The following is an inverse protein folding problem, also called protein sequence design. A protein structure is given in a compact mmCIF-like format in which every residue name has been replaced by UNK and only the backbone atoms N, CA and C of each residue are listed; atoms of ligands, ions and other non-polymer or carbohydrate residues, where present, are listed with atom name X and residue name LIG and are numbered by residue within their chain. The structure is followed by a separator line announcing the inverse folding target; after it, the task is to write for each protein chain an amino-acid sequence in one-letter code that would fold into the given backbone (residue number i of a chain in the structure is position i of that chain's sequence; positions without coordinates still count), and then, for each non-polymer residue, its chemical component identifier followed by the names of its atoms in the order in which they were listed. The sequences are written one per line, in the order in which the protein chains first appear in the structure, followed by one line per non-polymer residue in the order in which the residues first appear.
data_IF_152384620997
#
_entry.id   IF_152384620997
#
_cell.length_a   1.000
_cell.length_b   1.000
_cell.length_c   1.000
_cell.angle_alpha   90.00
_cell.angle_beta   90.00
_cell.angle_gamma   90.00
#
_symmetry.space_group_name_H-M   'P 1'
#
loop_
_entity.id
_entity.type
_entity.pdbx_description
1 polymer ?
#
# COMPACT_ATOMS: atom_id res chain seq x y z
N UNK A 1 4.72 -18.09 -9.43
CA UNK A 1 3.67 -17.53 -10.40
C UNK A 1 3.29 -16.36 -9.70
N UNK A 2 3.49 -15.16 -9.93
CA UNK A 2 2.97 -13.91 -9.05
C UNK A 2 1.37 -13.84 -9.85
N UNK A 3 0.42 -14.14 -9.05
CA UNK A 3 -1.03 -14.23 -10.08
C UNK A 3 -1.32 -13.01 -9.88
N UNK A 4 -2.17 -12.68 -11.32
CA UNK A 4 -3.02 -11.63 -10.91
C UNK A 4 -4.00 -10.93 -9.78
N UNK A 5 -3.82 -11.80 -9.11
CA UNK A 5 -4.53 -11.62 -7.62
C UNK A 5 -4.05 -11.01 -6.87
N UNK A 6 -2.69 -10.93 -6.40
CA UNK A 6 -1.46 -10.31 -5.87
C UNK A 6 -1.22 -9.01 -6.27
N UNK A 7 -1.11 -8.09 -8.24
CA UNK A 7 -1.14 -7.18 -8.07
C UNK A 7 -2.34 -6.23 -8.06
N UNK A 8 -3.60 -6.94 -8.35
CA UNK A 8 -5.11 -6.61 -7.37
C UNK A 8 -4.95 -6.07 -6.21
N UNK A 9 -4.66 -6.99 -5.38
CA UNK A 9 -4.53 -6.18 -4.06
C UNK A 9 -3.16 -5.52 -3.40
N UNK A 10 -2.33 -5.17 -4.35
CA UNK A 10 -1.26 -4.27 -4.28
C UNK A 10 -2.09 -3.00 -4.45
N UNK A 11 -3.17 -3.20 -5.56
CA UNK A 11 -3.46 -1.83 -6.08
C UNK A 11 -4.49 -1.52 -5.35
N UNK A 12 -5.38 -2.57 -4.92
CA UNK A 12 -6.39 -2.45 -3.45
C UNK A 12 -5.81 -1.57 -2.28
N UNK A 13 -4.85 -1.91 -2.03
CA UNK A 13 -3.65 -1.42 -0.77
C UNK A 13 -3.37 0.04 -1.19
N UNK A 14 -3.17 0.20 -1.88
CA UNK A 14 -3.00 1.57 -2.56
C UNK A 14 -4.17 3.01 -2.49
N UNK A 15 -5.30 2.12 -2.69
CA UNK A 15 -6.77 2.58 -2.47
C UNK A 15 -6.54 2.85 -1.26
N UNK A 16 -7.15 1.91 -0.51
CA UNK A 16 -7.94 2.15 0.64
C UNK A 16 -6.86 2.26 2.12
N UNK A 17 -5.06 1.89 1.72
CA UNK A 17 -4.29 2.58 2.50
C UNK A 17 -4.60 3.72 3.27
N UNK A 18 -4.94 4.88 1.85
CA UNK A 18 -4.64 6.27 2.17
C UNK A 18 -5.89 6.56 3.61
N UNK A 19 -7.28 6.15 2.94
CA UNK A 19 -8.32 6.27 3.69
C UNK A 19 -7.92 5.58 5.15
N UNK A 20 -7.77 4.42 5.33
CA UNK A 20 -7.40 4.31 6.55
C UNK A 20 -6.60 4.84 7.71
N UNK A 21 -5.23 5.54 6.89
CA UNK A 21 -4.27 6.45 7.56
C UNK A 21 -5.22 7.92 8.07
N UNK A 22 -6.54 8.18 7.10
CA UNK A 22 -7.15 9.38 7.18
C UNK A 22 -7.74 9.28 8.78
N UNK A 23 -8.97 7.78 8.65
CA UNK A 23 -9.46 7.47 9.67
C UNK A 23 -9.48 7.42 11.27
N UNK A 24 -7.57 6.90 11.26
CA UNK A 24 -6.83 6.28 11.86
C UNK A 24 -6.37 8.22 12.77
N UNK A 25 -6.26 8.96 11.80
CA UNK A 25 -5.77 10.35 12.05
C UNK A 25 -7.04 11.21 13.10
N UNK A 26 -8.01 11.42 12.31
CA UNK A 26 -9.44 11.63 12.76
C UNK A 26 -9.24 11.05 14.46
N UNK A 27 -9.62 10.16 14.74
CA UNK A 27 -9.45 8.98 15.87
C UNK A 27 -8.69 9.75 16.69
N UNK A 28 -7.50 9.62 16.42
CA UNK A 28 -6.34 10.55 17.51
C UNK A 28 -6.39 11.56 17.77
N UNK A 29 -7.07 12.42 16.66
CA UNK A 29 -7.76 13.96 17.23
C UNK A 29 -8.96 14.10 18.04
N UNK A 30 -9.77 13.10 17.91
CA UNK A 30 -11.20 13.18 18.59
C UNK A 30 -10.60 12.21 19.71
N UNK A 31 -9.86 10.95 20.23
CA UNK A 31 -9.71 10.70 21.54
C UNK A 31 -8.65 10.22 22.16
N UNK A 32 -7.73 11.55 21.44
CA UNK A 32 -6.26 11.19 21.62
C UNK A 32 -5.42 10.43 21.36
N UNK A 33 -4.25 10.62 21.59
CA UNK A 33 -2.83 9.54 20.86
C UNK A 33 -3.08 7.97 21.50
N UNK A 34 -3.69 7.45 20.89
CA UNK A 34 -3.23 5.72 21.53
C UNK A 34 -2.84 4.97 20.66
N UNK A 35 -2.33 3.84 21.36
CA UNK A 35 -1.06 2.63 20.82
C UNK A 35 -1.76 2.18 19.68
N UNK A 36 -3.08 1.73 19.48
CA UNK A 36 -3.94 1.01 18.17
C UNK A 36 -3.82 1.79 16.94
N UNK A 37 -4.53 3.15 17.24
CA UNK A 37 -4.12 3.93 15.95
C UNK A 37 -2.80 4.29 15.63
N UNK A 38 -1.42 4.43 16.00
CA UNK A 38 -0.39 4.25 15.77
C UNK A 38 -0.08 3.20 15.20
N UNK A 39 -0.21 2.07 15.82
CA UNK A 39 0.57 0.73 15.41
C UNK A 39 -0.29 0.61 13.98
N UNK A 40 -1.96 0.71 13.89
CA UNK A 40 -2.38 0.85 12.64
C UNK A 40 -1.99 1.90 11.20
N UNK A 41 -1.34 2.75 11.60
CA UNK A 41 -0.83 3.79 10.87
C UNK A 41 0.82 3.20 10.27
N UNK A 42 1.66 2.40 11.26
CA UNK A 42 2.32 1.99 10.85
C UNK A 42 2.51 0.78 9.87
N UNK A 43 1.61 0.12 9.90
CA UNK A 43 1.37 -1.30 9.49
C UNK A 43 0.86 -0.77 8.04
N UNK A 44 0.00 0.14 7.79
CA UNK A 44 -0.69 0.15 7.05
C UNK A 44 0.50 1.01 5.64
N UNK A 45 1.14 2.34 6.30
CA UNK A 45 2.19 2.77 5.99
C UNK A 45 3.49 2.01 5.05
N UNK A 46 3.76 0.82 5.97
CA UNK A 46 4.26 -0.39 5.33
C UNK A 46 4.23 -1.25 4.37
N UNK A 47 2.61 -1.29 4.71
CA UNK A 47 1.79 -2.18 3.42
C UNK A 47 1.88 -1.18 1.82
N UNK A 48 1.70 -0.53 2.05
CA UNK A 48 1.62 1.00 1.20
C UNK A 48 3.19 0.76 -0.04
N UNK A 49 3.70 0.91 0.86
CA UNK A 49 5.53 0.91 0.61
C UNK A 49 5.68 -0.37 -0.33
N UNK A 50 5.38 -1.47 0.13
CA UNK A 50 5.80 -2.73 -0.54
C UNK A 50 4.79 -2.72 -1.07
N UNK A 51 3.48 -2.37 -1.64
CA UNK A 51 2.52 -2.58 -3.01
C UNK A 51 3.02 -1.74 -3.94
N UNK A 52 4.10 -0.20 -3.48
CA UNK A 52 4.45 0.43 -4.23
C UNK A 52 5.20 -0.65 -5.10
N UNK A 53 6.43 -0.30 -4.43
CA UNK A 53 7.56 -0.93 -4.64
C UNK A 53 7.43 -2.17 -5.78
N UNK A 54 6.89 -3.03 -5.06
CA UNK A 54 6.12 -4.57 -5.98
C UNK A 54 5.68 -3.84 -7.16
N UNK A 55 4.66 -3.06 -7.33
CA UNK A 55 4.29 -2.29 -8.81
C UNK A 55 5.44 -1.67 -9.63
N UNK A 56 5.97 -0.87 -8.49
CA UNK A 56 7.16 -0.63 -9.71
C UNK A 56 7.96 -1.77 -10.37
N UNK A 57 8.46 -2.80 -9.86
CA UNK A 57 9.02 -3.71 -10.25
C UNK A 57 8.42 -4.30 -11.06
N UNK A 58 7.07 -4.76 -10.87
CA UNK A 58 6.27 -4.88 -12.26
C UNK A 58 6.04 -4.48 -13.70
N UNK A 59 6.14 -2.74 -13.75
CA UNK A 59 6.40 -2.39 -14.34
C UNK A 59 7.45 -2.31 -15.17
N UNK A 60 8.54 -2.23 -14.82
CA UNK A 60 10.08 -1.83 -14.94
C UNK A 60 10.00 -3.24 -15.49
N UNK A 61 10.01 -4.73 -15.22
CA UNK A 61 10.28 -5.09 -15.70
C UNK A 61 9.73 -6.10 -16.93
N UNK A 62 8.14 -5.27 -16.76
CA UNK A 62 7.77 -5.51 -18.24
C UNK A 62 7.95 -4.79 -19.27
N UNK A 63 8.52 -3.44 -19.23
CA UNK A 63 9.24 -2.57 -19.67
C UNK A 63 10.19 -3.25 -20.86
N UNK A 64 11.31 -4.24 -19.26
CA UNK A 64 12.74 -4.68 -20.48
C UNK A 64 12.63 -5.88 -21.53
N UNK A 65 11.12 -6.60 -21.21
CA UNK A 65 10.85 -7.31 -21.79
C UNK A 65 10.18 -6.91 -23.41
N UNK A 66 9.59 -6.23 -23.34
CA UNK A 66 8.76 -5.26 -24.96
C UNK A 66 9.55 -4.67 -25.32
N UNK A 67 10.65 -4.27 -24.97
CA UNK A 67 11.92 -4.09 -25.57
C UNK A 67 13.13 -4.38 -26.08
N UNK A 68 13.04 -5.97 -26.51
CA UNK A 68 13.83 -6.96 -26.64
C UNK A 68 12.93 -7.38 -27.75
N UNK A 69 11.93 -6.71 -28.64
CA UNK A 69 10.78 -7.64 -29.39
C UNK A 69 10.96 -6.47 -30.79
#
# INVERSE_FOLDING_TARGET
MRTKLGTALDIFILVIGPWIIYTRIIEIMETGPAVYPIISIVIVTLAVIFAIYNLYLLFSGKQQDNSRK
#
